data_IF_944989282483
#
_entry.id   IF_944989282483
#
_cell.length_a   1.000
_cell.length_b   1.000
_cell.length_c   1.000
_cell.angle_alpha   90.00
_cell.angle_beta   90.00
_cell.angle_gamma   90.00
#
_symmetry.space_group_name_H-M   'P 1'
#
loop_
_entity.id
_entity.type
_entity.pdbx_description
1 polymer ?
#
# COMPACT_ATOMS: atom_id res chain seq x y z
N UNK A 1 -22.79 7.38 2.29
CA UNK A 1 -21.49 7.53 3.09
C UNK A 1 -20.73 6.09 3.21
N UNK A 2 -21.21 4.73 2.36
CA UNK A 2 -20.71 3.73 2.29
C UNK A 2 -19.36 3.68 1.28
N UNK A 3 -19.30 4.55 0.38
CA UNK A 3 -18.14 4.96 -0.03
C UNK A 3 -16.95 5.34 0.76
N UNK A 4 -17.25 6.38 2.06
CA UNK A 4 -15.66 6.41 2.84
C UNK A 4 -15.07 5.36 3.16
N UNK A 5 -16.02 4.73 3.93
CA UNK A 5 -15.53 3.24 4.44
C UNK A 5 -14.98 2.27 4.02
N UNK A 6 -15.49 2.01 2.48
CA UNK A 6 -14.97 1.41 1.46
C UNK A 6 -13.47 1.15 1.61
N UNK A 7 -13.30 2.70 0.51
CA UNK A 7 -12.04 3.57 0.50
C UNK A 7 -11.26 3.38 1.33
N UNK A 8 -11.43 3.76 2.53
CA UNK A 8 -10.76 3.35 4.08
C UNK A 8 -10.30 1.99 4.33
N UNK A 9 -11.16 1.07 4.15
CA UNK A 9 -10.80 -0.41 4.32
C UNK A 9 -9.83 -0.95 2.89
N UNK A 10 -9.73 -0.35 1.30
CA UNK A 10 -9.38 -0.60 0.71
C UNK A 10 -8.02 -0.50 0.56
N UNK A 11 -7.58 1.12 1.66
CA UNK A 11 -6.34 1.78 0.96
C UNK A 11 -5.37 1.18 2.20
N UNK A 12 -5.74 0.76 3.61
CA UNK A 12 -5.45 -0.15 4.49
C UNK A 12 -5.38 -1.67 3.83
N UNK A 13 -5.99 -2.54 3.67
CA UNK A 13 -5.48 -3.95 2.63
C UNK A 13 -4.30 -3.74 1.58
N UNK A 14 -4.29 -2.77 0.47
CA UNK A 14 -3.29 -2.37 0.20
C UNK A 14 -2.32 -2.33 0.71
N UNK A 15 -1.81 -1.35 1.47
CA UNK A 15 -0.61 -0.42 2.56
C UNK A 15 -0.39 -1.95 2.92
N UNK A 16 -1.58 -2.85 3.70
CA UNK A 16 -0.84 -3.78 4.24
C UNK A 16 0.17 -4.53 3.55
N UNK A 17 0.24 -5.25 2.66
CA UNK A 17 0.44 -5.67 1.37
C UNK A 17 2.31 -5.53 1.29
N UNK A 18 2.75 -4.27 1.50
CA UNK A 18 3.93 -3.54 1.55
C UNK A 18 4.24 -3.47 3.05
N UNK A 19 3.61 -3.04 4.03
CA UNK A 19 3.97 -2.18 5.33
C UNK A 19 4.90 -3.04 6.36
N UNK A 20 4.79 -4.31 6.34
CA UNK A 20 6.10 -5.32 6.62
C UNK A 20 7.18 -4.75 6.23
N UNK A 21 7.62 -4.20 5.32
CA UNK A 21 8.96 -4.09 4.71
C UNK A 21 9.30 -2.46 4.70
N UNK A 22 10.74 -2.31 5.38
CA UNK A 22 10.96 -0.67 5.57
C UNK A 22 11.58 -0.19 3.94
N UNK A 23 11.60 -1.59 3.62
CA UNK A 23 12.45 -0.90 2.17
C UNK A 23 10.94 -0.26 0.86
N UNK A 24 9.78 -0.51 1.15
CA UNK A 24 8.43 -0.15 0.17
C UNK A 24 8.26 1.80 -0.10
N UNK A 25 8.89 2.09 1.21
CA UNK A 25 8.04 3.49 1.11
C UNK A 25 8.85 4.18 0.08
N UNK A 26 10.14 4.23 0.06
CA UNK A 26 10.64 4.96 -1.10
C UNK A 26 10.97 5.20 -2.62
N UNK A 27 10.77 3.54 -2.93
CA UNK A 27 10.08 3.09 -4.40
C UNK A 27 8.84 3.66 -4.58
N UNK A 28 8.08 3.54 -3.27
CA UNK A 28 6.25 4.27 -3.78
C UNK A 28 6.53 5.66 -3.72
N UNK A 29 7.05 6.16 -3.02
CA UNK A 29 7.42 7.79 -3.19
C UNK A 29 8.23 8.32 -4.61
N UNK A 30 9.29 7.16 -4.96
CA UNK A 30 9.63 7.99 -6.23
C UNK A 30 8.57 7.87 -7.14
N UNK A 31 7.44 6.80 -7.35
CA UNK A 31 6.90 6.27 -8.38
C UNK A 31 5.56 7.20 -8.02
N UNK A 32 4.90 7.95 -6.74
CA UNK A 32 4.10 9.26 -7.05
C UNK A 32 4.65 9.97 -5.93
N UNK A 33 5.26 10.88 -6.98
CA UNK A 33 5.98 12.17 -5.72
C UNK A 33 5.36 13.11 -5.50
N UNK A 34 4.02 13.49 -5.90
CA UNK A 34 3.01 13.82 -5.03
C UNK A 34 2.71 14.08 -3.50
N UNK A 35 2.65 12.13 -3.32
CA UNK A 35 3.07 12.25 -1.54
C UNK A 35 4.28 12.24 -0.96
N UNK A 36 5.31 12.83 -1.66
CA UNK A 36 6.67 13.21 -1.05
C UNK A 36 6.54 14.81 -0.57
N UNK A 37 5.15 14.77 -0.41
CA UNK A 37 5.36 16.18 0.37
C UNK A 37 4.50 16.13 1.94
N UNK A 38 4.54 16.99 2.80
CA UNK A 38 4.14 17.08 4.56
C UNK A 38 2.50 16.32 4.35
N UNK A 39 1.76 16.92 3.22
CA UNK A 39 0.41 16.26 3.32
C UNK A 39 0.37 14.92 2.68
N UNK A 40 1.14 14.57 1.96
CA UNK A 40 1.50 13.29 1.49
C UNK A 40 1.74 12.04 2.34
N UNK A 41 2.73 12.37 2.58
CA UNK A 41 3.30 11.59 4.20
C UNK A 41 2.25 11.51 5.53
N UNK A 42 1.27 12.43 5.45
CA UNK A 42 0.26 12.54 6.67
C UNK A 42 -0.71 11.67 6.05
N UNK A 43 -1.42 11.61 4.68
CA UNK A 43 -2.48 10.68 4.40
C UNK A 43 -1.58 9.31 3.98
N UNK A 44 -0.22 9.06 4.08
CA UNK A 44 0.30 7.45 3.85
C UNK A 44 0.24 6.85 5.70
N UNK A 45 0.99 7.72 6.19
CA UNK A 45 0.78 7.60 7.64
C UNK A 45 -0.44 7.25 8.06
N UNK A 46 -1.75 8.12 7.71
CA UNK A 46 -3.04 7.91 7.67
C UNK A 46 -3.69 6.45 7.35
N UNK A 47 -3.09 6.02 5.69
CA UNK A 47 -3.62 5.08 4.82
C UNK A 47 -3.11 3.78 6.02
N UNK A 48 -1.75 3.89 6.55
CA UNK A 48 -1.25 2.98 7.30
C UNK A 48 -1.77 2.46 8.55
N UNK A 49 -2.51 3.79 8.96
CA UNK A 49 -3.50 3.47 10.30
C UNK A 49 -4.36 3.24 10.13
N UNK A 50 -4.88 2.47 8.72
CA UNK A 50 -6.46 2.50 8.52
C UNK A 50 -7.76 3.99 8.66
N UNK A 51 -6.82 5.10 8.53
CA UNK A 51 -7.42 6.07 8.84
C UNK A 51 -7.93 6.63 7.11
N UNK A 52 -7.20 6.90 6.47
CA UNK A 52 -7.58 8.09 5.04
C UNK A 52 -8.27 6.85 4.57
N UNK A 53 -9.12 7.87 3.89
CA UNK A 53 -9.94 7.74 2.47
C UNK A 53 -10.25 8.18 1.12
N UNK A 54 -8.70 8.97 1.45
CA UNK A 54 -8.01 9.58 0.03
C UNK A 54 -8.45 9.19 -1.10
N UNK A 55 -8.97 9.56 -2.21
CA UNK A 55 -9.19 9.37 -3.89
C UNK A 55 -7.70 8.77 -4.41
N UNK A 56 -6.85 9.49 -4.05
CA UNK A 56 -5.83 9.70 -4.65
C UNK A 56 -4.65 8.83 -4.62
N UNK A 57 -4.75 8.29 -2.70
CA UNK A 57 -4.15 7.47 -2.36
C UNK A 57 -4.25 5.92 -2.91
N UNK A 58 -6.10 6.13 -2.79
CA UNK A 58 -6.45 4.45 -2.87
C UNK A 58 -6.00 4.22 -4.82
N UNK A 59 -6.14 5.27 -5.64
CA UNK A 59 -5.67 5.02 -6.92
C UNK A 59 -4.22 4.51 -7.02
N UNK A 60 -3.36 5.28 -6.36
CA UNK A 60 -1.81 5.07 -6.52
C UNK A 60 -1.50 3.53 -6.08
N UNK A 61 -2.05 3.14 -4.89
CA UNK A 61 -1.97 1.94 -4.34
C UNK A 61 -2.42 0.77 -5.35
N UNK A 62 -3.79 0.91 -6.11
CA UNK A 62 -4.37 -0.10 -6.44
C UNK A 62 -3.52 0.14 -7.95
N UNK A 63 -2.66 0.83 -8.60
CA UNK A 63 -1.81 0.70 -9.91
C UNK A 63 -0.51 0.36 -9.41
N UNK A 64 -0.10 0.78 -8.14
CA UNK A 64 1.07 -0.09 -7.15
C UNK A 64 1.38 -1.15 -6.98
N UNK A 65 0.24 -1.75 -6.70
CA UNK A 65 0.67 -3.04 -5.08
C UNK A 65 0.77 -3.83 -6.88
N UNK A 66 -0.05 -4.10 -7.63
CA UNK A 66 0.21 -5.23 -8.33
C UNK A 66 1.41 -5.61 -9.02
N UNK A 67 1.72 -4.09 -9.55
CA UNK A 67 3.53 -3.83 -10.27
C UNK A 67 4.44 -4.74 -9.51
N UNK A 68 4.75 -3.86 -7.71
CA UNK A 68 5.63 -4.76 -6.57
C UNK A 68 5.18 -6.53 -7.00
N UNK A 69 3.94 -6.80 -6.85
CA UNK A 69 3.70 -8.26 -6.82
C UNK A 69 4.44 -9.08 -8.46
N UNK A 70 3.91 -8.34 -8.90
CA UNK A 70 4.73 -8.87 -10.30
C UNK A 70 6.08 -9.21 -10.34
N UNK A 71 6.48 -7.71 -10.36
CA UNK A 71 8.10 -7.40 -10.81
C UNK A 71 9.17 -8.16 -9.31
N UNK A 72 8.43 -8.36 -8.24
CA UNK A 72 8.94 -9.34 -6.50
C UNK A 72 10.44 -8.52 -6.43
N UNK A 73 10.34 -7.30 -6.71
CA UNK A 73 11.45 -6.23 -6.11
C UNK A 73 12.03 -7.03 -4.72
N UNK A 74 13.54 -6.64 -4.29
CA UNK A 74 14.41 -7.70 -3.46
C UNK A 74 13.68 -7.56 -2.03
N UNK A 75 13.14 -5.89 -1.63
CA UNK A 75 12.83 -5.73 -0.60
C UNK A 75 11.45 -5.85 -0.31
N UNK A 76 10.69 -6.64 -1.66
CA UNK A 76 9.19 -7.06 -1.04
C UNK A 76 9.87 -8.56 -0.89
N UNK A 77 10.50 -9.64 -1.52
CA UNK A 77 10.91 -11.01 -1.42
C UNK A 77 11.99 -11.32 -0.01
N UNK A 78 12.38 -10.16 0.82
CA UNK A 78 13.18 -10.57 1.71
C UNK A 78 12.49 -10.70 3.14
N UNK A 79 10.61 -10.46 2.91
CA UNK A 79 10.28 -10.87 3.92
C UNK A 79 8.61 -11.64 3.65
N UNK A 80 8.48 -11.75 2.40
CA UNK A 80 7.35 -12.41 2.00
C UNK A 80 7.71 -13.96 1.70
N UNK A 81 8.97 -14.41 2.38
CA UNK A 81 9.14 -15.78 2.06
C UNK A 81 8.71 -16.39 3.77
N UNK A 82 8.09 -15.22 4.45
CA UNK A 82 7.10 -15.73 5.73
C UNK A 82 5.93 -15.81 6.14
N UNK A 83 5.13 -14.81 4.34
CA UNK A 83 4.13 -14.72 4.85
C UNK A 83 3.38 -15.58 3.44
N UNK A 84 2.68 -16.62 3.65
CA UNK A 84 1.98 -17.52 2.32
C UNK A 84 1.32 -16.52 1.40
N UNK A 85 1.40 -16.43 0.57
CA UNK A 85 0.68 -15.71 -0.30
C UNK A 85 -0.86 -15.14 0.18
N UNK A 86 -0.90 -13.86 0.38
CA UNK A 86 -2.00 -13.25 1.32
C UNK A 86 -3.27 -13.49 0.32
N UNK A 87 -3.05 -13.97 -1.28
CA UNK A 87 -4.03 -14.69 -1.91
C UNK A 87 -4.54 -15.96 -1.24
N UNK A 88 -4.00 -16.60 -0.77
CA UNK A 88 -3.95 -18.04 -0.26
C UNK A 88 -5.03 -18.27 0.63
N UNK A 89 -5.75 -16.94 1.47
CA UNK A 89 -6.87 -17.51 2.06
C UNK A 89 -8.02 -18.11 1.66
N UNK A 90 -8.25 -18.84 0.01
CA UNK A 90 -9.47 -19.61 -0.32
C UNK A 90 -8.73 -20.81 -0.78
N UNK A 91 -8.89 -22.15 0.04
CA UNK A 91 -8.73 -23.35 -0.21
C UNK A 91 -9.39 -23.95 1.20
#
# INVERSE_FOLDING_TARGET
MEGRRARRTRIGELIRVVTGNRGWRRPFLDAYPEFDSYQGTAELNRGQAGRSDDPALLRALEEWIPKVIENLPEWYQKQNHLISNPFDLEA
#
